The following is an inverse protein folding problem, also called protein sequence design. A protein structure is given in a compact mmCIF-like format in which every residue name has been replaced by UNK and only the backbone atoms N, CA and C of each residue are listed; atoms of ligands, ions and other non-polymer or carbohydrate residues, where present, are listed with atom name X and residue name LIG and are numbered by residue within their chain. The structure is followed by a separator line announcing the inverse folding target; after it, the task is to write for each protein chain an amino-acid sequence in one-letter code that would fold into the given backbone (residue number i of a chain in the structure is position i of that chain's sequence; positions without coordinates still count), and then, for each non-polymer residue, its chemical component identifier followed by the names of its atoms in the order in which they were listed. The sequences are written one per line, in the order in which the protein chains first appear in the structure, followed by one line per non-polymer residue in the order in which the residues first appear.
data_IF_073877129066
#
_entry.id   IF_073877129066
#
_cell.length_a   1.000
_cell.length_b   1.000
_cell.length_c   1.000
_cell.angle_alpha   90.00
_cell.angle_beta   90.00
_cell.angle_gamma   90.00
#
_symmetry.space_group_name_H-M   'P 1'
#
loop_
_entity.id
_entity.type
_entity.pdbx_description
1 polymer ?
#
# COMPACT_ATOMS: atom_id res chain seq x y z
N UNK A 1 -28.49 1.86 -19.88
CA UNK A 1 -27.21 2.12 -19.89
C UNK A 1 -27.02 3.22 -18.22
N UNK A 2 -26.83 2.98 -17.47
CA UNK A 2 -26.43 3.73 -15.84
C UNK A 2 -25.28 4.65 -16.49
N UNK A 3 -25.78 6.28 -16.24
CA UNK A 3 -25.04 7.17 -16.13
C UNK A 3 -24.51 7.36 -14.96
N UNK A 4 -23.69 6.85 -13.80
CA UNK A 4 -23.43 6.89 -12.49
C UNK A 4 -22.25 7.53 -12.80
N UNK A 5 -22.58 9.00 -12.48
CA UNK A 5 -21.63 9.60 -12.67
C UNK A 5 -21.06 9.90 -10.91
N UNK A 6 -20.34 8.88 -10.97
CA UNK A 6 -18.96 8.46 -9.96
C UNK A 6 -18.34 9.28 -9.78
N UNK A 7 -18.28 9.91 -8.69
CA UNK A 7 -17.08 10.89 -8.20
C UNK A 7 -15.44 10.33 -8.67
N UNK A 8 -15.49 10.34 -10.01
CA UNK A 8 -14.03 9.53 -10.37
C UNK A 8 -13.09 11.08 -10.38
N UNK A 9 -11.82 10.58 -9.76
CA UNK A 9 -10.94 11.56 -9.49
C UNK A 9 -9.77 11.24 -10.66
N UNK A 10 -9.84 12.18 -11.47
CA UNK A 10 -8.64 12.13 -12.86
C UNK A 10 -7.37 12.98 -12.27
N UNK A 11 -6.37 12.20 -12.58
CA UNK A 11 -4.91 12.80 -12.28
C UNK A 11 -4.42 13.83 -13.48
N UNK A 12 -4.26 15.06 -13.36
CA UNK A 12 -3.62 15.84 -14.41
C UNK A 12 -2.89 15.71 -15.21
N UNK A 13 -1.84 15.20 -14.84
CA UNK A 13 -0.41 14.35 -14.90
C UNK A 13 -0.39 13.19 -15.88
N UNK A 14 -1.00 12.48 -15.83
CA UNK A 14 -1.05 11.21 -16.76
C UNK A 14 -2.94 10.61 -17.15
N UNK A 15 -3.57 11.52 -16.86
CA UNK A 15 -5.46 11.11 -17.17
C UNK A 15 -5.67 9.80 -16.66
N UNK A 16 -5.39 9.27 -15.79
CA UNK A 16 -5.71 8.22 -15.26
C UNK A 16 -6.85 8.45 -13.67
N UNK A 17 -7.94 7.94 -14.16
CA UNK A 17 -9.01 7.52 -13.41
C UNK A 17 -9.45 6.75 -12.23
N UNK A 18 -9.59 7.23 -10.67
CA UNK A 18 -9.40 7.11 -9.31
C UNK A 18 -11.12 7.05 -9.14
N UNK A 19 -11.68 5.95 -8.42
CA UNK A 19 -12.33 6.26 -7.80
C UNK A 19 -12.49 7.21 -6.66
N UNK A 20 -11.83 7.37 -6.17
CA UNK A 20 -11.67 7.97 -4.89
C UNK A 20 -10.80 8.79 -4.95
N UNK A 21 -10.71 9.91 -3.95
CA UNK A 21 -9.70 11.46 -4.14
C UNK A 21 -8.62 10.33 -3.03
N UNK A 22 -8.48 10.29 -1.90
CA UNK A 22 -7.53 8.77 -1.54
C UNK A 22 -6.29 8.45 -2.17
N UNK A 23 -7.14 7.38 -3.41
CA UNK A 23 -5.95 6.64 -4.48
C UNK A 23 -5.91 7.97 -4.95
N UNK A 24 -6.44 8.84 -5.69
CA UNK A 24 -6.16 9.84 -6.48
C UNK A 24 -4.68 10.67 -6.07
N UNK A 25 -4.56 10.73 -5.15
CA UNK A 25 -4.03 11.56 -4.07
C UNK A 25 -2.34 10.74 -3.47
N UNK A 26 -2.71 9.56 -2.92
CA UNK A 26 -1.71 8.47 -3.38
C UNK A 26 -1.27 8.22 -4.90
N UNK A 27 -1.92 8.56 -5.74
CA UNK A 27 -1.16 8.17 -7.18
C UNK A 27 -0.28 9.32 -7.25
N UNK A 28 -1.02 10.81 -7.18
CA UNK A 28 -0.06 12.09 -7.82
C UNK A 28 1.14 11.85 -7.00
N UNK A 29 1.75 11.47 -5.70
CA UNK A 29 2.59 11.48 -4.95
C UNK A 29 3.94 10.73 -5.83
N UNK A 30 3.77 9.63 -6.98
CA UNK A 30 4.77 8.71 -7.60
C UNK A 30 5.19 10.54 -8.82
N UNK A 31 4.66 11.14 -8.70
CA UNK A 31 4.52 11.74 -10.06
C UNK A 31 5.53 13.17 -9.10
N UNK A 32 5.00 13.27 -7.89
CA UNK A 32 6.14 13.99 -6.62
C UNK A 32 7.54 13.60 -6.61
N UNK A 33 8.36 13.05 -6.84
CA UNK A 33 9.34 12.54 -6.34
C UNK A 33 9.45 12.08 -4.77
N UNK A 34 8.50 12.80 -4.06
CA UNK A 34 8.01 12.55 -2.72
C UNK A 34 7.58 10.85 -2.41
N UNK A 35 8.84 9.79 -2.48
CA UNK A 35 8.85 9.02 -1.90
C UNK A 35 7.90 8.79 -0.59
N UNK A 36 6.37 8.20 -1.12
CA UNK A 36 4.96 8.14 0.51
C UNK A 36 5.82 7.66 1.35
N UNK A 37 6.65 6.44 1.35
CA UNK A 37 6.57 5.28 2.15
C UNK A 37 7.96 4.88 1.96
N UNK A 38 9.19 5.34 1.87
CA UNK A 38 10.41 4.58 1.65
C UNK A 38 10.66 4.15 3.04
N UNK A 39 11.37 2.71 2.86
CA UNK A 39 12.02 1.59 3.96
C UNK A 39 13.57 2.62 4.13
N UNK A 40 13.24 2.77 5.60
CA UNK A 40 15.01 3.20 6.43
C UNK A 40 15.81 2.35 6.18
N UNK A 41 15.47 0.88 5.88
CA UNK A 41 16.48 -0.47 5.96
C UNK A 41 16.76 -0.20 4.35
N UNK A 42 16.46 -0.11 3.61
CA UNK A 42 16.35 -0.56 2.26
C UNK A 42 15.49 0.69 1.15
N UNK A 43 16.40 0.97 0.00
CA UNK A 43 16.36 1.69 -0.62
C UNK A 43 14.45 1.48 -1.55
N UNK A 44 13.37 0.80 -0.95
CA UNK A 44 12.60 0.47 -1.13
C UNK A 44 11.33 1.27 -0.66
N UNK A 45 10.24 1.19 -1.98
CA UNK A 45 9.34 2.80 -1.86
C UNK A 45 8.00 1.82 -1.89
N UNK A 46 6.92 1.51 -0.78
CA UNK A 46 6.02 1.53 -0.93
C UNK A 46 4.86 2.44 -0.96
N UNK A 47 3.36 1.66 -1.61
CA UNK A 47 2.25 2.91 -1.86
C UNK A 47 1.67 3.31 -0.31
N UNK A 48 1.69 2.56 0.58
CA UNK A 48 1.09 2.52 1.56
C UNK A 48 1.82 2.86 2.84
N UNK A 49 1.06 2.77 4.45
CA UNK A 49 2.18 2.67 5.59
C UNK A 49 1.91 2.01 5.76
N UNK A 50 0.67 0.82 6.25
CA UNK A 50 0.66 -0.38 6.28
C UNK A 50 1.67 -1.36 5.40
N UNK A 51 1.60 -1.45 4.12
CA UNK A 51 2.59 -1.80 3.29
C UNK A 51 4.27 -2.18 3.89
N UNK A 52 4.37 -0.80 4.28
CA UNK A 52 5.63 -0.35 4.70
C UNK A 52 6.02 -0.75 6.07
N UNK A 53 4.83 -1.24 7.01
CA UNK A 53 5.05 -1.84 8.56
C UNK A 53 5.17 -3.29 8.23
N UNK A 54 4.38 -3.97 6.95
CA UNK A 54 4.21 -5.00 6.88
C UNK A 54 5.98 -5.58 5.99
N UNK A 55 5.88 -4.83 5.83
CA UNK A 55 7.96 -4.79 4.73
C UNK A 55 8.81 -4.92 6.25
N UNK A 56 8.37 -3.95 6.87
CA UNK A 56 9.64 -3.71 8.25
C UNK A 56 10.22 -5.33 8.60
N UNK A 57 9.04 -5.94 8.75
CA UNK A 57 9.25 -7.31 9.07
C UNK A 57 10.09 -8.13 8.72
N UNK A 58 10.03 -8.14 7.28
CA UNK A 58 10.85 -8.23 6.95
C UNK A 58 12.47 -8.32 7.16
N UNK A 59 12.96 -7.78 7.56
CA UNK A 59 13.91 -7.28 8.55
C UNK A 59 13.82 -7.33 9.86
N UNK A 60 13.39 -7.07 10.69
CA UNK A 60 13.23 -7.50 11.78
C UNK A 60 13.13 -8.84 11.95
N UNK A 61 12.43 -9.66 11.17
CA UNK A 61 12.45 -10.89 11.47
C UNK A 61 11.36 -11.00 12.08
N UNK A 62 10.32 -10.31 12.42
CA UNK A 62 9.12 -10.30 13.43
C UNK A 62 7.92 -11.46 12.82
N UNK A 63 7.50 -12.07 13.03
CA UNK A 63 6.19 -13.22 12.40
C UNK A 63 4.92 -12.69 13.57
N UNK A 64 4.21 -11.75 13.28
CA UNK A 64 3.25 -11.14 14.30
C UNK A 64 2.10 -11.88 14.30
N UNK A 65 1.76 -12.87 13.27
CA UNK A 65 0.79 -13.65 13.03
C UNK A 65 1.33 -15.19 13.48
N UNK A 66 0.21 -15.57 14.40
CA UNK A 66 0.76 -17.15 14.72
C UNK A 66 -0.89 -17.92 14.79
N UNK A 67 -0.72 -18.97 13.89
CA UNK A 67 -2.08 -19.80 14.08
C UNK A 67 -1.83 -20.87 15.22
N UNK A 68 -2.99 -20.72 15.75
CA UNK A 68 -3.43 -21.63 17.09
C UNK A 68 -3.33 -23.05 16.91
N UNK A 69 -3.72 -23.44 15.64
CA UNK A 69 -3.88 -25.35 14.91
C UNK A 69 -2.43 -25.62 15.14
N UNK A 70 -1.78 -24.81 14.33
CA UNK A 70 -0.72 -25.79 14.05
C UNK A 70 0.68 -24.97 14.64
N UNK A 71 0.45 -23.51 15.66
CA UNK A 71 1.58 -23.17 16.19
C UNK A 71 2.50 -22.50 15.45
N UNK A 72 2.32 -22.50 13.51
CA UNK A 72 3.14 -21.96 12.97
C UNK A 72 3.11 -20.10 13.23
N UNK A 73 4.29 -19.38 13.06
CA UNK A 73 4.26 -17.99 12.92
C UNK A 73 4.46 -17.48 11.30
N UNK A 74 3.65 -16.16 11.04
CA UNK A 74 3.83 -15.57 9.49
C UNK A 74 3.98 -14.47 9.60
N UNK A 75 4.34 -14.00 8.70
CA UNK A 75 4.90 -12.38 8.64
C UNK A 75 3.60 -11.21 7.85
N UNK A 76 2.29 -12.25 7.32
CA UNK A 76 1.06 -12.15 6.49
C UNK A 76 0.20 -12.52 7.01
N UNK A 77 -1.05 -12.13 7.14
CA UNK A 77 -2.39 -12.89 7.52
C UNK A 77 -2.74 -13.74 6.21
N UNK A 78 -2.20 -13.37 4.72
CA UNK A 78 -2.57 -14.16 3.69
C UNK A 78 -1.63 -15.50 3.78
N UNK A 79 -0.79 -15.34 4.36
CA UNK A 79 -0.01 -16.28 4.36
C UNK A 79 -0.27 -17.29 5.97
N UNK A 80 -1.32 -17.01 6.74
CA UNK A 80 -1.28 -18.13 7.71
C UNK A 80 -2.65 -18.75 7.43
#
# INVERSE_FOLDING_TARGET
KVHTEENLYECTECNKIFRSKTNLKQHQQIHTEKKPYKCNECDKVLKTSTLLKRHQTIHTGEKPYKCTECNKVFRTTTSL
#
